data_IF_887490490435
#
_entry.id   IF_887490490435
#
_cell.length_a   1.000
_cell.length_b   1.000
_cell.length_c   1.000
_cell.angle_alpha   90.00
_cell.angle_beta   90.00
_cell.angle_gamma   90.00
#
_symmetry.space_group_name_H-M   'P 1'
#
loop_
_entity.id
_entity.type
_entity.pdbx_description
1 polymer ?
#
# COMPACT_ATOMS: atom_id res chain seq x y z
N UNK A 1 5.70 3.43 -93.98
CA UNK A 1 6.15 4.27 -94.47
C UNK A 1 6.81 5.62 -93.47
N UNK A 2 7.86 5.90 -93.38
CA UNK A 2 8.50 6.99 -93.00
C UNK A 2 8.50 7.22 -91.32
N UNK A 3 9.60 6.30 -90.24
CA UNK A 3 11.37 6.46 -90.64
C UNK A 3 11.25 8.50 -89.55
N UNK A 4 11.96 7.11 -88.16
CA UNK A 4 13.56 8.51 -88.00
C UNK A 4 13.17 9.55 -86.96
N UNK A 5 13.91 9.95 -85.84
CA UNK A 5 14.50 9.92 -85.43
C UNK A 5 15.17 10.83 -83.75
N UNK A 6 16.02 10.14 -83.16
CA UNK A 6 16.29 10.97 -82.15
C UNK A 6 16.26 11.97 -81.10
N UNK A 7 16.98 12.05 -80.00
CA UNK A 7 17.47 12.76 -78.73
C UNK A 7 16.74 13.93 -78.12
N UNK A 8 16.67 14.16 -77.12
CA UNK A 8 17.92 14.44 -75.75
C UNK A 8 17.84 14.47 -74.46
N UNK A 9 18.55 13.94 -74.17
CA UNK A 9 18.86 14.19 -72.29
C UNK A 9 18.63 15.79 -72.09
N UNK A 10 17.71 15.64 -70.74
CA UNK A 10 18.26 17.09 -70.26
C UNK A 10 17.75 16.45 -68.20
N UNK A 11 19.21 16.40 -67.78
CA UNK A 11 18.94 16.62 -66.38
C UNK A 11 18.38 17.62 -65.72
N UNK A 12 17.39 17.61 -65.14
CA UNK A 12 16.85 18.64 -64.21
C UNK A 12 16.79 18.47 -62.68
N UNK A 13 17.81 18.42 -61.85
CA UNK A 13 18.22 18.14 -60.95
C UNK A 13 17.41 19.79 -59.56
N UNK A 14 16.42 19.25 -59.50
CA UNK A 14 15.68 20.39 -57.95
C UNK A 14 15.67 19.79 -56.83
N UNK A 15 17.11 20.63 -55.86
CA UNK A 15 16.67 20.60 -54.41
C UNK A 15 15.61 19.86 -53.18
N UNK A 16 15.37 19.17 -53.05
CA UNK A 16 14.11 18.91 -51.79
C UNK A 16 15.17 19.34 -50.64
N UNK A 17 15.01 20.39 -49.94
CA UNK A 17 14.99 21.03 -48.80
C UNK A 17 14.67 19.98 -47.69
N UNK A 18 14.91 19.02 -47.18
CA UNK A 18 15.19 17.59 -46.10
C UNK A 18 15.45 18.33 -44.68
N UNK A 19 14.96 19.05 -44.14
CA UNK A 19 14.74 19.92 -42.72
C UNK A 19 14.55 17.99 -41.52
N UNK A 20 15.78 17.80 -41.20
CA UNK A 20 15.53 16.48 -40.69
C UNK A 20 16.43 16.83 -39.55
N UNK A 21 16.01 16.40 -38.18
CA UNK A 21 16.33 16.77 -37.27
C UNK A 21 17.63 16.20 -36.82
N UNK A 22 18.71 16.91 -36.29
CA UNK A 22 20.15 16.03 -35.96
C UNK A 22 19.34 15.55 -34.79
N UNK A 23 19.53 14.18 -34.25
CA UNK A 23 19.36 13.03 -33.12
C UNK A 23 20.34 13.84 -32.34
N UNK A 24 19.86 14.66 -31.30
CA UNK A 24 20.66 14.96 -30.19
C UNK A 24 19.83 13.80 -28.87
N UNK A 25 21.61 13.02 -28.92
CA UNK A 25 21.46 12.07 -28.30
C UNK A 25 21.23 12.53 -26.59
N UNK A 26 20.30 12.35 -26.02
CA UNK A 26 20.17 13.17 -24.73
C UNK A 26 20.82 12.53 -23.72
N UNK A 27 21.68 13.41 -23.06
CA UNK A 27 22.52 12.87 -22.09
C UNK A 27 22.27 11.55 -21.09
N UNK A 28 22.39 10.67 -20.84
CA UNK A 28 22.09 9.75 -19.48
C UNK A 28 22.05 10.53 -18.70
N UNK A 29 20.67 10.47 -17.59
CA UNK A 29 20.23 11.00 -16.90
C UNK A 29 21.82 10.93 -15.65
N UNK A 30 22.85 12.53 -15.30
CA UNK A 30 23.27 12.26 -14.23
C UNK A 30 22.73 11.31 -12.95
N UNK A 31 24.01 10.23 -12.82
CA UNK A 31 23.60 9.33 -11.44
C UNK A 31 23.40 10.04 -10.37
N UNK A 32 22.06 10.54 -10.61
CA UNK A 32 21.45 11.45 -8.88
C UNK A 32 22.57 10.71 -7.36
N UNK A 33 23.18 11.37 -7.03
CA UNK A 33 23.81 10.88 -5.74
C UNK A 33 22.97 10.43 -5.22
N UNK A 34 22.88 9.24 -4.49
CA UNK A 34 22.18 8.78 -3.70
C UNK A 34 22.40 9.42 -2.38
N UNK A 35 20.94 9.40 -1.59
CA UNK A 35 21.58 10.34 0.17
C UNK A 35 22.39 9.20 0.94
N UNK A 36 22.96 9.82 1.82
CA UNK A 36 23.64 9.08 2.64
C UNK A 36 22.45 7.61 3.46
N UNK A 37 22.55 6.97 3.69
CA UNK A 37 21.82 5.82 4.12
C UNK A 37 22.32 5.32 5.63
N UNK A 38 21.50 4.98 6.39
CA UNK A 38 21.76 4.67 8.11
C UNK A 38 21.19 2.77 7.32
N UNK A 39 22.09 1.99 8.04
CA UNK A 39 21.72 0.71 8.74
C UNK A 39 20.28 0.58 9.43
N UNK A 40 19.22 -0.09 9.34
CA UNK A 40 18.45 -0.07 10.01
C UNK A 40 17.74 -1.51 9.74
N UNK A 41 17.03 -2.29 10.66
CA UNK A 41 15.94 -3.46 10.58
C UNK A 41 14.86 -3.11 10.87
N UNK A 42 14.05 -3.64 10.18
CA UNK A 42 12.55 -3.42 9.98
C UNK A 42 12.23 -4.29 11.44
N UNK A 43 11.08 -3.77 12.46
CA UNK A 43 10.68 -4.25 13.30
C UNK A 43 9.50 -5.18 13.15
N UNK A 44 9.28 -4.53 11.66
CA UNK A 44 7.96 -5.79 11.18
C UNK A 44 7.73 -5.26 9.57
N UNK A 45 8.02 -6.49 9.39
CA UNK A 45 8.36 -6.33 7.66
C UNK A 45 7.21 -7.62 7.11
N UNK A 46 6.24 -6.83 6.30
CA UNK A 46 5.37 -7.96 5.94
C UNK A 46 5.97 -9.06 4.41
N UNK A 47 5.64 -10.20 4.51
CA UNK A 47 5.95 -11.05 3.76
C UNK A 47 5.62 -10.66 1.84
N UNK A 48 6.87 -10.97 1.21
CA UNK A 48 5.98 -10.61 0.11
C UNK A 48 5.36 -11.32 -1.04
N UNK A 49 4.56 -10.67 -1.87
CA UNK A 49 3.41 -11.61 -2.08
C UNK A 49 4.20 -12.23 -3.98
N UNK A 50 3.76 -13.34 -4.25
CA UNK A 50 4.72 -13.76 -5.42
C UNK A 50 3.45 -13.65 -6.71
N UNK A 51 4.19 -12.92 -7.83
CA UNK A 51 3.26 -12.26 -8.71
C UNK A 51 3.34 -13.12 -9.51
N UNK A 52 2.27 -14.08 -10.51
CA UNK A 52 2.10 -14.98 -11.69
C UNK A 52 2.93 -14.69 -12.20
N UNK A 53 3.64 -13.45 -12.84
CA UNK A 53 4.54 -13.67 -14.02
C UNK A 53 5.80 -13.91 -13.29
N UNK A 54 6.17 -14.12 -11.98
CA UNK A 54 7.11 -14.32 -11.52
C UNK A 54 7.31 -16.43 -11.48
N UNK A 55 5.87 -16.89 -10.83
CA UNK A 55 5.48 -18.19 -10.79
C UNK A 55 5.61 -18.94 -12.17
N UNK A 56 4.89 -18.18 -13.18
CA UNK A 56 5.09 -18.49 -14.42
C UNK A 56 6.32 -19.01 -15.45
N UNK A 57 7.40 -18.24 -14.40
CA UNK A 57 8.65 -17.65 -15.02
C UNK A 57 9.75 -18.22 -14.16
N UNK A 58 9.15 -18.98 -12.71
CA UNK A 58 10.12 -19.52 -11.32
C UNK A 58 11.15 -18.92 -11.18
N UNK A 59 10.58 -17.37 -10.96
CA UNK A 59 12.02 -16.25 -10.81
C UNK A 59 11.79 -16.49 -9.21
N UNK A 60 13.40 -16.38 -9.14
CA UNK A 60 13.55 -15.79 -7.98
C UNK A 60 14.74 -14.71 -8.14
N UNK A 61 14.33 -14.00 -6.88
CA UNK A 61 14.69 -12.28 -7.05
C UNK A 61 15.06 -11.85 -5.65
N UNK A 62 16.30 -10.90 -5.88
CA UNK A 62 16.47 -10.00 -4.60
C UNK A 62 16.04 -8.79 -5.16
N UNK A 63 15.45 -7.89 -4.17
CA UNK A 63 15.37 -6.67 -4.87
C UNK A 63 15.59 -5.64 -3.36
N UNK A 64 16.52 -4.61 -4.04
CA UNK A 64 17.08 -3.50 -3.56
C UNK A 64 16.06 -2.47 -3.17
N UNK A 65 16.18 -1.95 -2.46
CA UNK A 65 15.32 -0.71 -2.49
C UNK A 65 15.73 0.45 -1.35
N UNK A 66 15.65 1.43 -1.80
CA UNK A 66 15.88 2.33 -0.48
C UNK A 66 14.60 3.18 0.02
N UNK A 67 14.52 3.24 1.16
CA UNK A 67 13.70 3.75 2.12
C UNK A 67 13.51 4.71 2.91
N UNK A 68 12.67 5.78 2.83
CA UNK A 68 13.00 6.97 3.84
C UNK A 68 12.05 6.62 4.91
N UNK A 69 12.42 6.58 6.10
CA UNK A 69 12.15 6.18 7.26
C UNK A 69 11.58 7.83 7.94
N UNK A 70 10.27 7.60 7.92
CA UNK A 70 9.79 8.74 9.23
C UNK A 70 10.16 8.80 10.71
N UNK A 71 9.95 10.15 11.19
CA UNK A 71 10.18 9.50 12.99
C UNK A 71 9.50 8.95 13.24
N UNK A 72 8.10 8.67 13.36
CA UNK A 72 7.37 7.12 13.74
C UNK A 72 7.62 5.85 13.84
N UNK A 73 8.51 5.74 12.71
CA UNK A 73 9.24 4.70 11.84
C UNK A 73 8.61 3.75 10.71
N UNK A 74 7.79 4.82 10.16
CA UNK A 74 6.62 3.46 8.66
C UNK A 74 7.43 4.39 7.91
N UNK A 75 7.43 4.18 6.72
CA UNK A 75 8.00 4.21 5.21
C UNK A 75 7.38 5.03 4.40
N UNK A 76 7.58 6.50 4.52
CA UNK A 76 6.68 7.43 3.19
C UNK A 76 7.10 7.38 1.90
N UNK A 77 8.03 7.06 1.66
CA UNK A 77 9.00 7.47 0.06
C UNK A 77 10.06 5.79 -0.06
N UNK A 78 9.60 4.95 -1.00
CA UNK A 78 10.50 4.46 -1.51
C UNK A 78 11.14 4.25 -2.98
N UNK A 79 12.28 4.58 -3.50
CA UNK A 79 13.12 3.99 -4.23
C UNK A 79 13.99 2.33 -4.71
N UNK A 80 13.45 2.24 -6.11
CA UNK A 80 14.13 1.47 -6.39
C UNK A 80 15.57 1.30 -6.54
N UNK A 81 16.32 0.88 -5.77
CA UNK A 81 18.01 0.54 -6.47
C UNK A 81 18.03 -1.15 -7.95
N UNK A 82 17.87 -1.59 -7.25
CA UNK A 82 18.46 -2.56 -8.83
C UNK A 82 17.20 -4.08 -7.97
N UNK A 83 17.09 -4.87 -9.29
CA UNK A 83 16.14 -5.89 -9.57
C UNK A 83 15.31 -5.71 -10.25
N UNK A 84 15.16 -7.48 -10.57
CA UNK A 84 14.26 -7.47 -11.97
C UNK A 84 12.80 -6.98 -11.88
N UNK A 85 12.90 -6.65 -12.78
CA UNK A 85 11.40 -5.59 -13.16
C UNK A 85 9.62 -5.69 -12.75
N UNK A 86 10.22 -7.47 -12.73
CA UNK A 86 8.81 -8.17 -12.53
C UNK A 86 8.63 -8.31 -11.28
N UNK A 87 9.34 -8.13 -10.27
CA UNK A 87 10.00 -8.18 -8.67
C UNK A 87 9.43 -6.91 -7.98
N UNK A 88 9.65 -5.49 -8.50
CA UNK A 88 9.59 -4.07 -7.93
C UNK A 88 8.31 -3.89 -7.33
N UNK A 89 7.36 -4.25 -8.44
CA UNK A 89 5.86 -3.91 -7.40
C UNK A 89 5.67 -4.46 -6.06
N UNK A 90 5.82 -5.63 -6.04
CA UNK A 90 5.73 -6.26 -4.74
C UNK A 90 7.29 -5.87 -3.96
N UNK A 91 8.02 -6.15 -4.28
CA UNK A 91 9.18 -5.30 -3.19
C UNK A 91 8.71 -3.91 -3.01
N UNK A 92 8.00 -3.08 -3.46
CA UNK A 92 7.92 -2.34 -3.26
C UNK A 92 6.90 -1.83 -2.31
N UNK A 93 5.74 -3.22 -2.86
CA UNK A 93 4.46 -2.90 -1.82
C UNK A 93 4.65 -3.33 -0.29
N UNK A 94 5.79 -4.32 -0.54
CA UNK A 94 6.54 -4.61 0.93
C UNK A 94 7.24 -3.92 2.00
N UNK A 95 7.96 -2.74 1.38
CA UNK A 95 8.87 -1.78 1.75
C UNK A 95 7.87 -0.45 2.12
N UNK A 96 6.51 -0.37 1.49
CA UNK A 96 5.62 0.62 2.01
C UNK A 96 5.02 0.13 3.42
N UNK A 97 4.81 -0.93 3.74
CA UNK A 97 4.39 -1.63 5.04
C UNK A 97 5.39 -1.80 5.98
N UNK A 98 6.48 -1.73 5.69
CA UNK A 98 7.77 -2.27 6.78
C UNK A 98 7.35 -1.11 7.67
N UNK A 99 7.70 -1.18 9.50
CA UNK A 99 7.67 -0.58 9.90
C UNK A 99 8.61 -0.81 10.66
N UNK A 100 9.59 -0.14 11.19
CA UNK A 100 10.69 0.65 12.06
C UNK A 100 10.80 0.93 13.29
N UNK A 101 11.56 0.97 14.38
CA UNK A 101 12.07 1.38 15.34
C UNK A 101 11.70 2.93 15.09
N UNK A 102 11.02 3.50 16.09
CA UNK A 102 11.34 5.11 16.40
C UNK A 102 12.64 5.74 16.13
N UNK A 103 12.84 7.05 14.97
CA UNK A 103 13.98 7.50 14.45
C UNK A 103 13.79 9.01 15.40
N UNK A 104 14.83 9.21 15.61
CA UNK A 104 15.38 10.82 16.37
C UNK A 104 14.82 11.78 15.08
N UNK A 105 15.09 11.42 13.67
CA UNK A 105 14.94 12.24 12.76
C UNK A 105 14.86 11.20 11.69
N UNK A 106 14.01 11.74 10.26
CA UNK A 106 13.55 11.09 9.38
C UNK A 106 14.75 10.59 8.23
N UNK A 107 15.35 9.11 8.28
CA UNK A 107 16.56 9.12 7.47
C UNK A 107 16.00 7.93 6.64
N UNK A 108 17.12 7.67 5.47
CA UNK A 108 17.26 6.88 4.54
C UNK A 108 17.49 5.89 4.36
N UNK A 109 17.55 4.10 4.57
CA UNK A 109 18.16 3.09 4.90
C UNK A 109 17.52 1.90 3.16
N UNK A 110 18.61 1.22 3.07
CA UNK A 110 18.41 0.36 2.29
C UNK A 110 17.74 -0.63 3.04
N UNK A 111 16.66 -1.69 2.30
CA UNK A 111 15.90 -2.31 2.60
C UNK A 111 16.01 -3.55 1.34
N UNK A 112 16.53 -4.94 1.47
CA UNK A 112 16.51 -6.12 0.81
C UNK A 112 15.30 -7.16 0.80
N UNK A 113 14.54 -6.72 -0.08
CA UNK A 113 13.61 -7.69 -0.22
C UNK A 113 14.07 -9.22 -1.06
N UNK A 114 13.61 -10.05 -0.36
CA UNK A 114 13.86 -11.26 -1.26
C UNK A 114 12.38 -12.34 -1.60
N UNK A 115 12.20 -12.23 -3.08
CA UNK A 115 10.57 -13.10 -3.02
C UNK A 115 11.21 -14.25 -3.97
N UNK A 116 10.74 -15.79 -3.32
CA UNK A 116 10.85 -17.23 -3.73
C UNK A 116 9.63 -17.10 -4.43
N UNK A 117 10.09 -17.22 -6.31
CA UNK A 117 9.30 -18.19 -6.97
C UNK A 117 8.70 -19.29 -7.21
N UNK A 118 9.02 -19.75 -5.92
CA UNK A 118 8.42 -21.19 -5.68
C UNK A 118 7.69 -22.45 -5.57
N UNK A 119 6.37 -21.39 -5.36
CA UNK A 119 4.94 -21.26 -5.39
C UNK A 119 4.61 -22.30 -6.48
N UNK A 120 3.78 -23.49 -6.45
CA UNK A 120 3.12 -24.25 -7.59
C UNK A 120 2.13 -23.90 -7.64
N UNK A 121 1.88 -22.85 -9.09
CA UNK A 121 0.78 -22.12 -9.93
C UNK A 121 -0.26 -23.63 -9.75
N UNK A 122 -1.09 -23.60 -8.41
CA UNK A 122 -2.32 -24.20 -9.01
C UNK A 122 -2.81 -24.33 -10.00
N UNK A 123 -3.40 -25.17 -10.88
CA UNK A 123 -4.27 -24.57 -12.07
C UNK A 123 -5.83 -24.04 -12.18
N UNK A 124 -6.21 -24.46 -10.75
CA UNK A 124 -7.32 -24.86 -10.09
C UNK A 124 -7.89 -22.92 -9.93
N UNK A 125 -6.43 -22.81 -9.45
CA UNK A 125 -6.69 -21.25 -8.25
C UNK A 125 -6.63 -20.02 -9.56
N UNK A 126 -7.87 -18.87 -9.51
CA UNK A 126 -7.56 -17.93 -10.51
C UNK A 126 -6.53 -16.97 -10.05
N UNK A 127 -5.90 -16.03 -10.77
CA UNK A 127 -5.11 -15.41 -10.48
C UNK A 127 -6.19 -13.98 -9.62
N UNK A 128 -6.27 -14.02 -8.82
CA UNK A 128 -7.32 -13.22 -7.95
C UNK A 128 -6.58 -11.97 -7.77
N UNK A 129 -4.88 -11.70 -7.86
CA UNK A 129 -4.44 -10.56 -8.18
C UNK A 129 -4.67 -9.74 -9.07
N UNK A 130 -4.31 -10.78 -10.22
CA UNK A 130 -4.35 -10.62 -11.86
C UNK A 130 -5.93 -9.79 -11.80
N UNK A 131 -7.02 -10.65 -11.57
CA UNK A 131 -7.78 -9.93 -11.62
C UNK A 131 -8.49 -8.64 -10.76
N UNK A 132 -8.14 -8.94 -9.64
CA UNK A 132 -7.93 -6.99 -9.20
C UNK A 132 -7.79 -6.21 -9.75
N UNK A 133 -6.48 -6.25 -9.79
CA UNK A 133 -5.58 -5.40 -10.61
C UNK A 133 -6.39 -5.05 -12.42
N UNK A 134 -6.82 -6.00 -12.89
CA UNK A 134 -7.54 -5.69 -14.11
C UNK A 134 -8.26 -4.92 -13.59
N UNK A 135 -9.60 -4.83 -13.03
CA UNK A 135 -10.76 -4.07 -12.38
C UNK A 135 -10.04 -2.66 -12.27
N UNK A 136 -8.80 -2.65 -11.72
CA UNK A 136 -8.57 -1.33 -11.24
C UNK A 136 -8.20 -0.49 -12.73
N UNK A 137 -7.64 -1.07 -13.36
CA UNK A 137 -7.03 -0.75 -14.92
C UNK A 137 -8.22 -0.33 -15.78
N UNK A 138 -9.26 -0.95 -15.36
CA UNK A 138 -10.54 -0.70 -16.41
C UNK A 138 -11.44 0.46 -15.96
N UNK A 139 -10.56 0.66 -14.15
CA UNK A 139 -11.71 1.49 -13.67
C UNK A 139 -13.18 1.12 -12.93
N UNK A 140 -13.20 -0.33 -13.43
CA UNK A 140 -14.43 -0.56 -12.57
C UNK A 140 -14.17 -0.97 -10.97
N UNK A 141 -14.32 0.18 -10.14
CA UNK A 141 -13.76 0.10 -9.12
C UNK A 141 -15.21 -0.52 -8.18
N UNK A 142 -16.22 -0.93 -8.30
CA UNK A 142 -16.71 -1.58 -7.61
C UNK A 142 -16.61 -3.64 -7.82
N UNK A 143 -16.05 -3.90 -9.35
CA UNK A 143 -15.21 -4.80 -9.02
C UNK A 143 -14.17 -4.96 -8.93
N UNK A 144 -13.53 -4.17 -8.97
CA UNK A 144 -11.59 -4.48 -8.19
C UNK A 144 -12.11 -4.10 -6.40
N UNK A 145 -12.46 -3.30 -5.75
CA UNK A 145 -13.38 -3.78 -4.35
C UNK A 145 -13.46 -4.77 -4.25
N UNK A 146 -14.03 -5.75 -4.86
CA UNK A 146 -14.90 -6.83 -4.23
C UNK A 146 -13.95 -7.66 -4.67
N UNK A 147 -12.82 -7.52 -5.34
CA UNK A 147 -11.83 -8.67 -5.62
C UNK A 147 -10.77 -8.78 -4.80
N UNK A 148 -10.05 -7.47 -4.32
CA UNK A 148 -9.22 -7.07 -3.25
C UNK A 148 -9.86 -7.27 -1.98
N UNK A 149 -11.11 -7.36 -1.80
CA UNK A 149 -11.79 -7.89 -0.52
C UNK A 149 -12.16 -8.94 -0.45
N UNK A 150 -12.33 -9.97 -1.53
CA UNK A 150 -12.04 -11.83 -1.85
C UNK A 150 -10.52 -11.87 -1.79
N UNK A 151 -9.84 -11.67 -2.64
CA UNK A 151 -8.56 -12.01 -1.94
C UNK A 151 -7.72 -12.19 -0.49
N UNK A 152 -8.31 -10.83 -0.07
CA UNK A 152 -8.27 -10.19 1.48
C UNK A 152 -8.64 -11.73 2.19
N UNK A 153 -10.09 -11.73 2.16
CA UNK A 153 -10.50 -13.43 2.39
C UNK A 153 -9.43 -14.60 2.59
N UNK A 154 -9.18 -14.79 1.24
CA UNK A 154 -8.49 -15.87 0.89
C UNK A 154 -6.99 -15.87 1.79
N UNK A 155 -6.67 -14.86 1.81
CA UNK A 155 -5.16 -15.08 2.80
C UNK A 155 -5.05 -15.97 4.05
N UNK A 156 -4.25 -16.78 3.38
CA UNK A 156 -3.62 -18.15 4.33
C UNK A 156 -4.55 -19.29 3.48
N UNK A 157 -5.42 -19.24 2.63
CA UNK A 157 -5.71 -20.42 1.99
C UNK A 157 -5.20 -19.97 0.46
N UNK A 158 -4.99 -19.11 0.00
CA UNK A 158 -4.22 -19.01 -1.51
C UNK A 158 -2.55 -18.93 -1.28
N UNK A 159 -1.67 -19.82 -2.70
CA UNK A 159 -0.30 -19.78 -1.73
C UNK A 159 -0.10 -18.60 -2.65
N UNK A 160 -0.57 -17.63 -3.18
CA UNK A 160 0.34 -16.49 -3.52
C UNK A 160 0.13 -15.36 -2.74
N UNK A 161 -0.80 -15.31 -1.88
CA UNK A 161 -1.35 -14.07 -0.86
C UNK A 161 -0.77 -14.16 0.49
N UNK A 162 -0.01 -13.28 0.74
CA UNK A 162 0.89 -13.31 1.76
C UNK A 162 1.00 -12.12 2.39
N UNK A 163 0.75 -11.08 1.53
CA UNK A 163 1.39 -9.74 2.24
C UNK A 163 -0.31 -8.82 2.33
N UNK A 164 -0.91 -9.59 3.59
CA UNK A 164 -2.08 -8.96 3.83
C UNK A 164 -2.61 -7.16 4.12
N UNK A 165 -1.35 -6.71 4.05
CA UNK A 165 -1.48 -4.94 4.33
C UNK A 165 -1.32 -4.40 3.13
N UNK A 166 -0.68 -5.18 1.67
CA UNK A 166 -1.17 -4.81 0.56
C UNK A 166 -2.17 -4.69 0.07
N UNK A 167 -3.28 -5.70 0.27
CA UNK A 167 -4.71 -6.22 -0.34
C UNK A 167 -5.42 -5.13 0.86
N UNK A 168 -5.09 -4.75 2.08
CA UNK A 168 -5.76 -3.78 2.59
C UNK A 168 -5.84 -2.45 2.21
N UNK A 169 -4.57 -1.67 1.17
CA UNK A 169 -4.16 -1.08 0.70
C UNK A 169 -4.87 -0.46 -0.55
N UNK A 170 -5.18 -1.65 -1.17
CA UNK A 170 -5.71 -1.48 -2.64
C UNK A 170 -7.09 -1.35 -2.13
N UNK A 171 -7.44 -2.39 -0.86
CA UNK A 171 -8.82 -1.92 -0.85
C UNK A 171 -9.30 -0.60 -0.47
N UNK A 172 -8.77 0.50 0.46
CA UNK A 172 -9.15 1.41 0.88
C UNK A 172 -8.86 2.40 -0.15
N UNK A 173 -7.61 2.28 -1.02
CA UNK A 173 -7.54 3.25 -2.55
C UNK A 173 -8.79 3.00 -3.66
N UNK A 174 -8.97 1.81 -3.56
CA UNK A 174 -10.04 1.78 -4.75
C UNK A 174 -11.33 2.28 -3.98
N UNK A 175 -11.76 2.42 -2.79
CA UNK A 175 -13.37 2.65 -2.11
C UNK A 175 -13.18 4.25 -2.17
N UNK A 176 -11.92 4.76 -2.03
CA UNK A 176 -11.92 6.15 -2.34
C UNK A 176 -12.26 6.86 -3.63
N UNK A 177 -12.49 5.81 -4.81
CA UNK A 177 -12.87 5.91 -6.37
C UNK A 177 -14.64 5.79 -5.95
N UNK A 178 -15.11 5.55 -5.17
CA UNK A 178 -16.20 4.86 -5.25
C UNK A 178 -17.35 5.73 -4.85
N UNK A 179 -18.34 6.16 -5.39
CA UNK A 179 -19.55 7.50 -5.12
C UNK A 179 -20.86 6.74 -4.83
N UNK A 180 -21.60 6.26 -3.95
CA UNK A 180 -21.10 6.46 -2.36
C UNK A 180 -19.88 5.67 -2.18
N UNK A 181 -19.62 5.52 -1.62
CA UNK A 181 -18.55 4.37 -0.85
C UNK A 181 -19.72 3.37 0.17
N UNK A 182 -19.07 2.14 -0.14
CA UNK A 182 -19.94 0.81 -0.07
C UNK A 182 -20.10 1.20 1.54
N UNK A 183 -21.38 0.70 2.03
CA UNK A 183 -21.88 0.54 4.01
C UNK A 183 -21.05 -1.16 4.14
N UNK A 184 -20.69 -0.97 4.90
CA UNK A 184 -20.02 -2.31 5.69
C UNK A 184 -21.42 -2.94 5.75
N UNK A 185 -21.21 -4.45 6.06
CA UNK A 185 -22.37 -5.30 6.19
C UNK A 185 -23.08 -5.19 7.70
N UNK A 186 -24.07 -5.38 8.03
CA UNK A 186 -24.60 -4.74 8.92
C UNK A 186 -24.24 -5.41 10.53
N UNK A 187 -23.89 -6.96 10.45
CA UNK A 187 -23.16 -7.93 11.03
C UNK A 187 -21.81 -7.40 11.04
N UNK A 188 -20.99 -7.20 10.28
CA UNK A 188 -19.47 -6.42 10.82
C UNK A 188 -19.12 -5.04 11.42
N UNK A 189 -20.55 -4.34 11.38
CA UNK A 189 -20.93 -2.99 12.19
C UNK A 189 -21.22 -3.44 13.53
N UNK A 190 -22.20 -4.43 13.27
CA UNK A 190 -22.61 -4.74 14.97
C UNK A 190 -21.55 -5.31 15.88
N UNK A 191 -20.38 -6.43 14.96
CA UNK A 191 -19.25 -6.73 15.59
C UNK A 191 -18.23 -5.57 16.24
N UNK A 192 -18.10 -4.35 15.02
CA UNK A 192 -17.00 -3.62 15.40
C UNK A 192 -17.58 -2.64 16.51
N UNK A 193 -19.01 -2.04 16.62
CA UNK A 193 -19.38 -1.34 17.97
C UNK A 193 -19.71 -2.09 18.61
N UNK A 194 -19.83 -3.58 19.06
CA UNK A 194 -19.89 -3.82 20.02
C UNK A 194 -18.15 -4.30 20.47
N UNK A 195 -17.25 -4.44 19.63
CA UNK A 195 -15.59 -4.36 20.13
C UNK A 195 -15.21 -3.03 20.70
N UNK A 196 -16.07 -1.79 19.67
CA UNK A 196 -15.64 -0.68 20.58
C UNK A 196 -16.18 -0.50 21.92
N UNK A 197 -17.75 -0.82 22.56
CA UNK A 197 -18.28 -1.10 23.34
C UNK A 197 -17.11 -1.86 24.49
N UNK A 198 -16.88 -2.37 24.28
CA UNK A 198 -15.87 -3.70 24.90
C UNK A 198 -14.26 -2.82 25.18
N UNK A 199 -14.17 -2.30 24.18
CA UNK A 199 -12.53 -1.72 24.42
C UNK A 199 -12.43 -0.42 25.36
N UNK A 200 -13.59 0.13 25.55
CA UNK A 200 -13.81 1.57 26.13
C UNK A 200 -13.89 0.99 27.69
N UNK A 201 -14.34 -0.55 28.03
CA UNK A 201 -14.63 -0.76 29.51
C UNK A 201 -13.27 -1.84 29.51
N UNK A 202 -12.50 -2.07 28.74
CA UNK A 202 -11.40 -3.03 29.15
C UNK A 202 -10.34 -1.96 29.44
N UNK A 203 -10.42 -1.06 29.30
CA UNK A 203 -8.80 0.03 29.63
C UNK A 203 -8.78 -0.26 30.96
N UNK A 204 -9.49 -0.08 31.84
CA UNK A 204 -8.58 -0.54 33.39
C UNK A 204 -8.01 -1.51 33.71
N UNK A 205 -7.95 -3.32 32.75
CA UNK A 205 -7.47 -4.19 32.93
C UNK A 205 -6.21 -4.23 32.06
N UNK A 206 -6.25 -3.68 31.00
CA UNK A 206 -5.11 -4.19 30.09
C UNK A 206 -5.21 -5.11 29.19
N UNK A 207 -6.45 -5.51 29.40
CA UNK A 207 -6.89 -7.14 27.70
C UNK A 207 -7.56 -6.51 27.12
N UNK A 208 -6.90 -5.98 26.19
CA UNK A 208 -7.04 -4.89 24.47
C UNK A 208 -6.71 -6.59 23.29
N UNK A 209 -6.21 -7.51 23.78
CA UNK A 209 -5.70 -8.64 22.86
C UNK A 209 -7.18 -9.01 22.27
N UNK A 210 -8.10 -9.30 23.27
CA UNK A 210 -9.45 -10.19 22.37
C UNK A 210 -10.23 -9.10 21.52
N UNK A 211 -9.94 -7.65 21.40
CA UNK A 211 -10.74 -6.61 20.75
C UNK A 211 -9.70 -6.54 19.30
N UNK A 212 -8.95 -6.54 19.72
CA UNK A 212 -7.96 -6.49 18.51
C UNK A 212 -8.84 -7.83 17.71
N UNK A 213 -8.59 -8.82 18.17
CA UNK A 213 -8.71 -9.78 16.65
C UNK A 213 -10.30 -9.80 16.35
N UNK A 214 -11.28 -9.04 17.12
CA UNK A 214 -12.46 -8.54 16.64
C UNK A 214 -12.62 -7.47 15.66
N UNK A 215 -11.80 -6.57 16.10
CA UNK A 215 -10.95 -5.68 14.88
C UNK A 215 -11.08 -5.96 13.48
N UNK A 216 -9.69 -6.98 13.52
CA UNK A 216 -8.82 -8.03 12.33
C UNK A 216 -10.03 -8.91 11.68
N UNK A 217 -10.97 -9.32 12.32
CA UNK A 217 -12.40 -10.43 12.13
C UNK A 217 -13.04 -8.98 11.16
N UNK A 218 -13.35 -7.99 11.58
CA UNK A 218 -14.41 -6.77 11.05
C UNK A 218 -13.34 -6.29 9.57
N UNK A 219 -12.52 -6.29 10.15
CA UNK A 219 -11.11 -5.31 8.77
C UNK A 219 -10.87 -6.51 7.48
N UNK A 220 -11.23 -7.62 8.20
CA UNK A 220 -10.98 -8.80 7.14
C UNK A 220 -12.40 -8.97 5.82
N UNK A 221 -13.61 -8.55 6.55
CA UNK A 221 -14.69 -8.46 5.75
C UNK A 221 -14.76 -7.00 5.45
N UNK A 222 -14.56 -6.00 6.02
CA UNK A 222 -14.86 -4.53 5.20
C UNK A 222 -13.43 -4.15 5.36
N UNK A 223 -12.54 -4.41 4.60
CA UNK A 223 -11.44 -3.65 4.41
C UNK A 223 -10.42 -2.18 4.03
N UNK A 224 -12.02 -1.75 3.56
CA UNK A 224 -12.55 0.14 2.98
C UNK A 224 -12.78 0.57 4.07
N UNK A 225 -13.15 -0.08 5.72
CA UNK A 225 -14.27 0.42 6.08
C UNK A 225 -13.03 1.71 7.25
N UNK A 226 -12.47 2.61 7.13
CA UNK A 226 -11.26 3.58 7.98
C UNK A 226 -11.68 3.38 9.43
N UNK A 227 -12.62 3.41 9.87
CA UNK A 227 -12.76 3.75 11.60
C UNK A 227 -12.04 2.55 12.12
N UNK A 228 -11.98 1.31 12.24
CA UNK A 228 -11.97 0.49 12.86
C UNK A 228 -10.33 0.24 12.66
N UNK A 229 -9.34 0.84 11.59
CA UNK A 229 -8.52 0.85 11.68
C UNK A 229 -7.88 1.90 12.96
N UNK A 230 -8.87 3.13 13.20
CA UNK A 230 -8.38 3.75 14.18
C UNK A 230 -8.64 3.18 15.31
N UNK A 231 -9.39 2.14 15.68
CA UNK A 231 -9.95 2.11 16.85
C UNK A 231 -8.78 0.70 17.33
N UNK A 232 -8.97 -0.14 16.19
CA UNK A 232 -7.69 -0.88 16.33
C UNK A 232 -6.17 -0.60 16.88
N UNK A 233 -5.86 0.57 16.41
CA UNK A 233 -4.80 1.18 16.70
C UNK A 233 -4.83 1.80 17.94
N UNK A 234 -5.51 2.07 18.83
CA UNK A 234 -5.82 2.86 20.40
C UNK A 234 -5.80 0.88 21.24
N UNK A 235 -6.43 0.30 20.62
CA UNK A 235 -5.92 -1.09 21.63
C UNK A 235 -4.87 -1.46 21.40
N UNK A 236 -3.89 -1.73 20.34
CA UNK A 236 -2.28 -1.88 19.90
C UNK A 236 -1.58 -1.02 20.61
N UNK A 237 -1.77 0.28 20.88
CA UNK A 237 -0.97 1.70 21.37
C UNK A 237 -1.54 0.86 23.08
N UNK A 238 -2.44 0.37 23.19
CA UNK A 238 -2.92 0.57 25.23
C UNK A 238 -2.00 -0.91 25.59
N UNK A 239 -1.91 -1.84 24.31
CA UNK A 239 -1.00 -3.00 24.34
C UNK A 239 0.05 -3.02 24.64
N UNK A 240 0.97 -1.59 24.00
CA UNK A 240 2.59 -1.17 23.82
C UNK A 240 2.64 -2.15 22.90
N UNK A 241 1.91 -2.50 21.53
CA UNK A 241 1.83 -3.05 20.21
C UNK A 241 2.35 -2.15 19.15
N UNK A 242 3.52 -1.28 19.67
CA UNK A 242 3.88 0.38 18.88
C UNK A 242 3.97 -0.07 17.20
N UNK A 243 4.22 -0.48 17.00
CA UNK A 243 4.74 -1.56 15.38
C UNK A 243 3.51 -1.32 14.67
N UNK A 244 2.27 -1.92 15.36
CA UNK A 244 1.42 -2.36 14.48
C UNK A 244 0.26 -1.43 14.54
N UNK A 245 0.17 -0.51 16.09
CA UNK A 245 -0.85 0.66 16.23
C UNK A 245 -0.02 1.75 14.85
N UNK A 246 1.06 1.74 14.54
CA UNK A 246 1.35 2.95 13.72
C UNK A 246 0.59 2.20 12.46
N UNK A 247 0.74 1.08 11.66
CA UNK A 247 0.23 0.58 10.51
C UNK A 247 -0.86 0.94 10.39
N UNK A 248 -2.17 0.60 11.46
CA UNK A 248 -3.45 1.03 11.68
C UNK A 248 -3.81 2.60 11.39
N UNK A 249 -2.61 3.44 12.25
CA UNK A 249 -2.60 4.77 11.89
C UNK A 249 -2.76 5.17 10.47
N UNK A 250 -1.56 4.76 10.02
CA UNK A 250 -1.29 4.91 8.59
C UNK A 250 -2.88 4.17 7.38
N UNK A 251 -3.24 3.20 7.46
CA UNK A 251 -4.91 3.05 6.99
C UNK A 251 -5.72 3.77 7.12
N UNK A 252 -5.89 4.04 8.34
CA UNK A 252 -6.87 5.29 8.53
C UNK A 252 -6.76 6.40 8.21
N UNK A 253 -5.49 7.03 7.73
CA UNK A 253 -5.13 8.30 6.96
C UNK A 253 -5.26 8.15 5.84
N UNK A 254 -4.63 6.71 5.26
CA UNK A 254 -5.37 6.30 3.45
C UNK A 254 -6.55 6.45 3.00
N UNK A 255 -7.60 6.36 4.50
CA UNK A 255 -8.99 6.56 4.01
C UNK A 255 -9.81 7.95 4.26
N UNK A 256 -8.62 8.54 4.36
CA UNK A 256 -8.79 10.62 3.99
C UNK A 256 -10.27 10.60 5.08
N UNK A 257 -9.68 10.26 6.64
CA UNK A 257 -10.76 11.12 7.29
C UNK A 257 -10.71 12.53 7.26
N UNK A 258 -11.54 12.84 7.70
CA UNK A 258 -11.59 14.48 8.03
C UNK A 258 -10.60 15.31 8.73
N UNK A 259 -10.07 16.42 8.51
CA UNK A 259 -9.10 17.41 9.15
C UNK A 259 -8.59 17.19 10.70
N UNK A 260 -9.53 16.71 11.15
CA UNK A 260 -9.74 16.56 12.94
C UNK A 260 -9.28 14.82 12.87
N UNK A 261 -10.02 13.91 12.15
CA UNK A 261 -9.45 12.81 12.31
C UNK A 261 -7.70 12.56 11.84
N UNK A 262 -7.28 13.78 10.91
CA UNK A 262 -5.77 13.62 10.53
C UNK A 262 -5.17 14.13 11.27
N UNK A 263 -5.42 15.40 12.31
CA UNK A 263 -5.15 15.51 13.11
C UNK A 263 -5.02 14.50 14.30
N UNK A 264 -5.88 14.36 14.45
CA UNK A 264 -5.96 13.13 15.84
C UNK A 264 -4.33 11.92 15.65
N UNK A 265 -4.45 11.63 14.30
CA UNK A 265 -3.59 10.38 14.34
C UNK A 265 -2.34 10.68 13.54
N UNK A 266 -2.26 11.72 13.13
CA UNK A 266 -0.71 11.99 13.27
C UNK A 266 -0.04 12.59 14.19
N UNK A 267 -1.26 13.42 15.25
CA UNK A 267 -0.41 13.22 16.37
C UNK A 267 -0.52 11.72 17.65
N UNK A 268 -1.24 10.82 17.10
CA UNK A 268 -0.95 9.19 18.05
C UNK A 268 0.06 8.68 17.37
N UNK A 269 0.50 9.22 15.94
CA UNK A 269 1.92 8.74 15.95
C UNK A 269 3.17 9.58 16.35
N UNK A 270 3.12 10.66 16.42
CA UNK A 270 3.84 11.71 16.75
C UNK A 270 4.24 10.80 18.76
N UNK A 271 3.11 10.55 19.54
CA UNK A 271 3.35 10.26 20.56
C UNK A 271 3.87 8.62 20.68
N UNK A 272 3.78 7.77 19.75
CA UNK A 272 4.14 6.51 19.73
C UNK A 272 5.58 6.77 19.56
N UNK A 273 5.93 8.06 18.14
CA UNK A 273 7.35 8.24 17.71
C UNK A 273 8.30 8.53 19.31
N UNK A 274 7.67 9.16 20.11
CA UNK A 274 8.36 9.64 21.65
C UNK A 274 7.86 8.44 22.70
N UNK A 275 8.08 7.36 22.39
CA UNK A 275 7.60 6.08 23.15
C UNK A 275 6.42 6.45 24.28
N UNK A 276 5.16 7.30 24.39
CA UNK A 276 4.59 7.72 25.02
C UNK A 276 3.24 6.76 23.76
N UNK A 277 2.57 5.79 24.36
CA UNK A 277 2.05 4.89 23.69
C UNK A 277 0.57 5.00 24.23
N UNK A 278 0.85 5.02 26.06
CA UNK A 278 -0.21 5.15 26.36
C UNK A 278 -1.30 6.95 26.20
N UNK A 279 0.00 7.69 26.07
CA UNK A 279 -1.12 8.52 26.06
C UNK A 279 -1.36 8.72 24.19
N UNK A 280 -0.93 8.35 23.47
CA UNK A 280 -1.61 7.62 22.06
C UNK A 280 -3.39 6.97 22.31
N UNK A 281 -3.07 5.98 22.96
CA UNK A 281 -4.34 5.22 23.14
C UNK A 281 -5.20 6.08 23.81
N UNK A 282 -5.26 6.65 24.77
CA UNK A 282 -5.88 7.50 25.49
C UNK A 282 -6.44 9.02 24.68
N UNK A 283 -5.35 9.41 23.98
CA UNK A 283 -5.67 10.55 23.07
C UNK A 283 -6.90 9.91 21.62
N UNK A 284 -6.94 8.93 21.32
CA UNK A 284 -7.62 8.12 20.40
C UNK A 284 -8.80 8.02 21.34
N UNK A 285 -8.92 7.42 22.06
CA UNK A 285 -10.45 7.01 22.55
C UNK A 285 -10.96 8.27 22.97
N UNK A 286 -10.25 9.32 23.45
CA UNK A 286 -11.28 10.98 24.27
C UNK A 286 -11.76 11.27 22.78
N UNK A 287 -10.90 11.35 21.78
CA UNK A 287 -11.66 11.78 20.76
C UNK A 287 -13.25 11.05 19.93
N UNK A 288 -13.11 9.57 20.43
CA UNK A 288 -14.09 8.68 20.10
C UNK A 288 -15.43 9.23 20.96
N UNK A 289 -15.32 9.35 22.27
CA UNK A 289 -16.05 10.11 23.32
C UNK A 289 -16.76 11.61 23.04
N UNK A 290 -16.02 12.17 22.59
CA UNK A 290 -16.64 13.37 21.97
C UNK A 290 -17.37 13.40 20.73
N UNK A 291 -17.35 12.92 19.59
CA UNK A 291 -18.34 12.68 18.85
C UNK A 291 -19.37 11.31 19.40
N UNK A 292 -19.22 11.10 20.20
CA UNK A 292 -21.12 10.11 20.58
C UNK A 292 -21.98 11.38 21.06
N UNK A 293 -21.70 12.35 20.86
CA UNK A 293 -22.84 13.28 21.22
C UNK A 293 -23.21 14.14 19.20
N UNK A 294 -24.56 13.37 18.76
CA UNK A 294 -25.22 13.53 17.85
C UNK A 294 -24.38 13.56 16.82
N UNK A 295 -24.34 12.80 15.79
CA UNK A 295 -25.28 12.67 14.15
C UNK A 295 -24.63 11.21 13.94
N UNK A 296 -25.72 10.50 12.93
CA UNK A 296 -24.99 9.30 11.95
C UNK A 296 -24.34 10.31 10.80
N UNK A 297 -23.57 10.36 10.51
CA UNK A 297 -22.41 10.14 9.52
C UNK A 297 -23.00 10.00 7.75
N UNK A 298 -23.55 11.16 6.95
CA UNK A 298 -23.88 10.74 5.50
C UNK A 298 -23.03 10.27 4.61
#
# INVERSE_FOLDING_TARGET
MHTTFRAALLVLSLALFASGAAAATKPAAAAAKLPPTVALAPVLQPPADVPQAALDAQLKGTVTLLAHVTRPGYVDSVRVLSGDARLRETATAVARWCVYAPQAAPVWTTLTVTVDGKVEPEPLNPDVLAIAREAEGAKDWNNALAAWTGALQRLGTHPSLTNEWALREHALRTSRQLHPVPQAPGDTQGNARGARTQQERVVARGQHEDVVGIFDTVLKTAPWWSDPYLWRASSLAGCGRSAEAVRSLRFYLLGAPDSAGTWLATTALAQIAAGDTLGASELIKKRAQSFNVDKPGR
#
